data_IF_027135082433
#
_entry.id   IF_027135082433
#
_cell.length_a   1.000
_cell.length_b   1.000
_cell.length_c   1.000
_cell.angle_alpha   90.00
_cell.angle_beta   90.00
_cell.angle_gamma   90.00
#
_symmetry.space_group_name_H-M   'P 1'
#
loop_
_entity.id
_entity.type
_entity.pdbx_description
1 polymer ?
#
# COMPACT_ATOMS: atom_id res chain seq x y z
N UNK A 1 2.62 16.29 -9.76
CA UNK A 1 3.27 16.35 -7.92
C UNK A 1 4.60 16.91 -8.94
N UNK A 2 5.24 17.62 -8.69
CA UNK A 2 6.85 17.50 -8.82
C UNK A 2 8.01 17.33 -7.61
N UNK A 3 9.11 17.28 -8.19
CA UNK A 3 10.44 16.79 -7.28
C UNK A 3 10.41 17.82 -5.85
N UNK A 4 10.05 18.87 -6.00
CA UNK A 4 10.01 19.76 -4.94
C UNK A 4 8.64 19.49 -3.84
N UNK A 5 7.60 19.76 -4.77
CA UNK A 5 6.60 19.31 -3.47
C UNK A 5 6.70 17.92 -2.92
N UNK A 6 7.28 16.46 -3.70
CA UNK A 6 7.14 15.32 -3.31
C UNK A 6 8.41 15.56 -1.93
N UNK A 7 9.80 16.39 -1.74
CA UNK A 7 10.70 16.60 -1.10
C UNK A 7 9.76 17.59 0.05
N UNK A 8 9.05 18.68 0.03
CA UNK A 8 8.11 19.41 1.36
C UNK A 8 7.25 18.48 2.07
N UNK A 9 6.71 17.38 1.28
CA UNK A 9 5.69 16.42 1.64
C UNK A 9 6.67 15.81 2.75
N UNK A 10 8.00 14.81 2.13
CA UNK A 10 8.76 13.95 2.87
C UNK A 10 9.10 15.33 4.20
N UNK A 11 9.64 16.11 3.87
CA UNK A 11 10.19 16.92 5.06
C UNK A 11 8.80 17.60 6.33
N UNK A 12 7.63 17.28 5.76
CA UNK A 12 6.81 17.42 6.35
C UNK A 12 6.34 16.29 7.93
N UNK A 13 7.37 15.14 7.45
CA UNK A 13 6.73 14.38 7.80
C UNK A 13 7.67 14.30 9.33
N UNK A 14 6.85 14.63 10.65
CA UNK A 14 6.94 14.60 12.08
C UNK A 14 7.86 13.27 12.20
N UNK A 15 7.83 12.00 12.07
CA UNK A 15 8.25 11.06 12.10
C UNK A 15 9.12 10.02 11.39
N UNK A 16 10.00 10.81 10.25
CA UNK A 16 10.32 10.10 8.85
C UNK A 16 10.86 8.50 9.24
N UNK A 17 11.56 8.71 10.10
CA UNK A 17 12.11 7.02 10.90
C UNK A 17 11.42 5.88 10.73
N UNK A 18 9.98 6.48 11.45
CA UNK A 18 8.65 5.40 11.75
C UNK A 18 8.46 5.13 10.44
N UNK A 19 7.64 5.92 9.60
CA UNK A 19 6.92 6.10 8.53
C UNK A 19 8.36 5.24 7.84
N UNK A 20 9.98 5.20 6.95
CA UNK A 20 10.17 4.25 6.95
C UNK A 20 10.32 2.89 6.92
N UNK A 21 10.75 2.75 8.75
CA UNK A 21 10.21 1.32 9.13
C UNK A 21 9.22 0.54 8.57
N UNK A 22 7.69 1.27 8.82
CA UNK A 22 6.20 0.58 8.48
C UNK A 22 6.86 0.31 6.88
N UNK A 23 7.32 1.52 6.32
CA UNK A 23 7.15 1.03 4.64
C UNK A 23 7.87 -0.20 4.12
N UNK A 24 9.36 -0.18 4.88
CA UNK A 24 10.46 -1.40 5.08
C UNK A 24 9.55 -2.86 5.17
N UNK A 25 9.00 -2.91 6.46
CA UNK A 25 8.09 -3.94 6.77
C UNK A 25 7.14 -3.88 5.92
N UNK A 26 6.64 -3.69 4.99
CA UNK A 26 5.32 -3.93 3.92
C UNK A 26 6.33 -3.58 2.47
N UNK A 27 7.69 -4.16 1.92
CA UNK A 27 8.14 -3.28 1.25
C UNK A 27 7.55 -4.46 -0.07
N UNK A 28 6.79 -5.82 0.10
CA UNK A 28 6.61 -6.36 -1.03
C UNK A 28 5.20 -6.54 -0.81
N UNK A 29 4.66 -7.36 -1.98
CA UNK A 29 3.08 -7.67 -2.23
C UNK A 29 3.29 -8.85 -1.01
N UNK A 30 4.10 -10.15 -0.80
CA UNK A 30 3.63 -11.00 -0.06
C UNK A 30 3.81 -10.78 1.45
N UNK A 31 4.46 -9.57 1.73
CA UNK A 31 4.44 -9.03 3.09
C UNK A 31 2.93 -8.32 3.40
N UNK A 32 2.72 -7.59 2.08
CA UNK A 32 0.96 -6.79 2.51
C UNK A 32 0.07 -7.82 2.71
N UNK A 33 0.19 -8.43 1.69
CA UNK A 33 -0.82 -10.04 1.77
C UNK A 33 -0.60 -10.69 3.01
N UNK A 34 0.57 -11.03 3.60
CA UNK A 34 0.94 -11.60 4.81
C UNK A 34 0.08 -10.92 6.21
N UNK A 35 0.22 -9.87 5.92
CA UNK A 35 0.04 -8.05 7.13
C UNK A 35 -1.60 -8.39 6.88
N UNK A 36 -2.32 -8.26 6.05
CA UNK A 36 -3.67 -8.02 6.27
C UNK A 36 -4.37 -9.21 6.32
N UNK A 37 -3.93 -10.99 6.10
CA UNK A 37 -4.08 -11.96 7.03
C UNK A 37 -4.17 -12.08 7.68
N UNK A 38 -2.81 -11.81 8.31
CA UNK A 38 -2.77 -11.86 9.95
C UNK A 38 -3.93 -10.94 10.74
N UNK A 39 -4.31 -9.84 9.83
CA UNK A 39 -5.56 -8.95 10.83
C UNK A 39 -6.76 -9.58 10.41
N UNK A 40 -6.89 -10.69 9.57
CA UNK A 40 -8.01 -11.37 9.31
C UNK A 40 -8.28 -12.85 10.42
N UNK A 41 -7.17 -12.92 11.38
CA UNK A 41 -6.99 -14.06 12.41
C UNK A 41 -6.68 -15.66 11.43
N UNK A 42 -5.83 -15.35 10.54
CA UNK A 42 -5.58 -16.25 10.08
C UNK A 42 -4.29 -16.73 10.22
N UNK A 43 -3.96 -18.13 10.18
CA UNK A 43 -2.70 -18.55 11.10
C UNK A 43 -1.55 -18.60 9.98
N UNK A 44 -0.35 -18.20 10.50
CA UNK A 44 0.74 -18.03 9.46
C UNK A 44 1.32 -19.29 8.69
N UNK A 45 1.23 -20.40 9.05
CA UNK A 45 1.30 -21.34 8.25
C UNK A 45 0.16 -22.06 6.95
N UNK A 46 -1.08 -20.95 6.94
CA UNK A 46 -2.03 -21.15 6.39
C UNK A 46 -2.17 -20.18 4.79
N UNK A 47 -1.21 -18.95 5.53
CA UNK A 47 -0.89 -17.72 4.49
C UNK A 47 0.51 -18.45 4.04
N UNK A 48 1.28 -19.05 4.46
CA UNK A 48 2.31 -19.49 3.58
C UNK A 48 1.99 -20.62 3.01
N UNK A 49 0.74 -21.81 3.14
CA UNK A 49 0.25 -22.18 2.16
C UNK A 49 -0.65 -21.75 1.09
N UNK A 50 -1.01 -19.97 1.33
CA UNK A 50 -1.73 -19.50 0.10
C UNK A 50 -0.70 -18.70 -0.44
N UNK A 51 0.70 -18.53 -0.35
CA UNK A 51 1.53 -17.86 -0.73
C UNK A 51 2.34 -18.83 -1.48
N UNK A 52 1.88 -20.22 -1.79
CA UNK A 52 3.35 -21.18 -1.92
C UNK A 52 4.22 -20.94 -1.84
N UNK A 53 4.82 -20.70 -0.26
CA UNK A 53 6.42 -20.50 0.37
C UNK A 53 6.19 -21.53 1.73
N UNK A 54 7.44 -21.36 1.90
CA UNK A 54 7.51 -22.27 3.09
C UNK A 54 7.40 -21.07 4.11
N UNK A 55 6.94 -22.04 5.05
CA UNK A 55 6.39 -21.56 6.66
C UNK A 55 7.98 -20.74 6.92
N UNK A 56 8.74 -20.90 6.76
CA UNK A 56 10.20 -20.28 7.39
C UNK A 56 10.34 -18.77 6.47
N UNK A 57 9.65 -19.11 5.13
CA UNK A 57 10.01 -17.75 4.40
C UNK A 57 8.97 -17.10 5.04
N UNK A 58 8.16 -16.73 5.92
CA UNK A 58 7.07 -15.91 6.55
C UNK A 58 7.84 -15.63 7.67
N UNK A 59 8.68 -15.84 8.79
CA UNK A 59 9.39 -15.59 9.69
C UNK A 59 10.19 -14.46 9.53
N UNK A 60 10.99 -13.95 8.70
CA UNK A 60 11.29 -12.54 8.69
C UNK A 60 10.27 -11.66 8.33
N UNK A 61 8.90 -11.60 7.78
CA UNK A 61 7.56 -10.98 7.75
C UNK A 61 7.45 -10.91 8.88
N UNK A 62 7.28 -11.24 9.91
CA UNK A 62 6.41 -11.72 11.06
C UNK A 62 7.88 -10.46 11.90
N UNK A 63 8.70 -10.78 11.89
CA UNK A 63 9.46 -10.77 12.63
C UNK A 63 9.80 -8.80 12.70
N UNK A 64 10.33 -8.52 11.00
CA UNK A 64 9.74 -7.09 10.57
C UNK A 64 8.28 -6.07 11.04
N UNK A 65 7.71 -6.77 10.81
CA UNK A 65 6.08 -6.43 11.46
C UNK A 65 6.35 -6.02 12.86
N UNK A 66 6.65 -7.23 14.04
CA UNK A 66 6.52 -6.80 15.14
C UNK A 66 8.12 -5.74 15.55
N UNK A 67 9.22 -5.67 14.85
CA UNK A 67 10.06 -5.05 14.84
C UNK A 67 9.50 -3.33 14.64
N UNK A 68 8.95 -2.83 13.73
CA UNK A 68 7.75 -2.00 13.11
C UNK A 68 7.12 -1.83 14.17
N UNK A 69 6.52 -2.35 15.11
CA UNK A 69 5.55 -2.50 15.97
C UNK A 69 4.29 -2.22 15.28
N UNK A 70 4.00 -3.00 14.59
CA UNK A 70 2.49 -3.68 13.89
C UNK A 70 2.20 -4.30 14.06
N UNK A 71 3.02 -5.61 15.17
CA UNK A 71 2.27 -6.47 15.53
C UNK A 71 3.08 -6.78 16.84
N UNK A 72 2.10 -7.26 17.59
CA UNK A 72 2.68 -8.39 19.17
C UNK A 72 2.36 -9.55 18.80
N UNK A 73 2.67 -11.02 20.03
CA UNK A 73 2.71 -12.00 20.16
C UNK A 73 2.20 -12.17 21.81
N UNK A 74 1.30 -12.62 21.68
CA UNK A 74 0.53 -12.82 22.78
C UNK A 74 0.13 -14.45 22.98
N UNK A 75 1.40 -15.02 23.53
CA UNK A 75 1.18 -16.38 23.71
C UNK A 75 1.80 -16.94 21.89
N UNK A 76 0.77 -17.59 21.40
CA UNK A 76 1.31 -18.26 20.20
C UNK A 76 0.51 -17.36 19.08
N UNK A 77 -0.76 -16.14 19.30
CA UNK A 77 -1.32 -15.30 18.30
C UNK A 77 -0.18 -14.36 17.98
N UNK A 78 -0.61 -13.21 16.71
CA UNK A 78 -0.38 -12.86 16.41
C UNK A 78 -1.33 -11.52 16.45
N UNK A 79 -1.10 -10.46 17.27
CA UNK A 79 -2.07 -9.37 17.35
C UNK A 79 -1.60 -8.30 17.29
N UNK A 80 -2.73 -7.31 16.06
CA UNK A 80 -2.52 -6.28 15.62
C UNK A 80 -2.00 -4.77 16.34
N UNK A 81 -1.04 -3.99 17.04
CA UNK A 81 -1.08 -2.83 17.91
C UNK A 81 -1.80 -2.02 17.53
N UNK A 82 -2.27 -0.87 18.21
CA UNK A 82 -2.96 0.12 17.56
C UNK A 82 -2.31 1.22 16.44
N UNK A 83 -1.14 1.04 16.34
CA UNK A 83 -0.39 1.15 15.37
C UNK A 83 -0.46 0.40 14.05
N UNK A 84 -0.49 -0.78 13.83
CA UNK A 84 -0.81 -1.97 13.41
C UNK A 84 -2.28 -1.94 12.46
N UNK A 85 -3.00 -1.37 13.04
CA UNK A 85 -4.52 -1.59 13.17
C UNK A 85 -4.50 -0.30 11.85
N UNK A 86 -4.18 1.24 12.75
CA UNK A 86 -4.19 2.38 11.78
C UNK A 86 -3.15 2.43 10.25
N UNK A 87 -2.20 1.50 10.39
CA UNK A 87 -1.54 0.88 8.94
C UNK A 87 -2.50 0.31 7.81
N UNK A 88 -3.55 -1.04 8.94
CA UNK A 88 -4.19 -1.23 8.13
C UNK A 88 -5.51 -1.04 7.58
N UNK A 89 -5.85 0.03 8.20
CA UNK A 89 -6.75 0.95 7.97
C UNK A 89 -6.46 2.17 6.61
N UNK A 90 -5.04 2.42 6.38
CA UNK A 90 -4.72 3.30 5.54
C UNK A 90 -4.93 2.76 4.00
N UNK A 91 -4.13 0.98 4.41
CA UNK A 91 -4.08 0.01 3.29
C UNK A 91 -5.46 -0.06 2.67
N UNK A 92 -6.09 -0.49 3.38
CA UNK A 92 -7.77 -0.83 3.01
C UNK A 92 -8.23 0.23 2.48
N UNK A 93 -7.70 1.31 2.79
CA UNK A 93 -8.69 3.01 1.97
C UNK A 93 -7.44 3.12 0.52
N UNK A 94 -6.05 2.78 0.65
CA UNK A 94 -5.70 2.88 -0.43
C UNK A 94 -6.01 1.76 -1.33
N UNK A 95 -6.04 0.84 -1.35
CA UNK A 95 -6.84 -0.45 -1.89
C UNK A 95 -8.11 0.12 -2.66
N UNK A 96 -8.96 0.48 -1.70
CA UNK A 96 -10.34 1.35 -2.40
C UNK A 96 -10.34 2.16 -3.67
N UNK A 97 -9.39 3.32 -2.85
CA UNK A 97 -8.95 4.25 -4.22
C UNK A 97 -8.43 3.36 -4.82
N UNK A 98 -7.42 2.87 -5.10
CA UNK A 98 -6.59 1.95 -6.58
C UNK A 98 -8.23 1.55 -7.18
N UNK A 99 -8.98 0.43 -6.79
CA UNK A 99 -9.95 -0.02 -7.64
C UNK A 99 -11.01 1.26 -7.79
N UNK A 100 -11.53 2.26 -7.28
CA UNK A 100 -11.95 3.47 -7.84
C UNK A 100 -12.18 4.10 -9.33
N UNK A 101 -9.96 4.09 -9.23
CA UNK A 101 -9.97 4.51 -10.25
C UNK A 101 -9.70 3.42 -11.44
N UNK A 102 -9.18 2.61 -11.02
CA UNK A 102 -9.51 1.36 -12.20
C UNK A 102 -10.83 1.56 -12.81
N UNK A 103 -12.11 1.39 -12.05
CA UNK A 103 -13.48 1.37 -12.55
C UNK A 103 -13.56 2.86 -13.01
N UNK A 104 -13.06 3.70 -12.71
CA UNK A 104 -13.45 4.98 -13.74
C UNK A 104 -12.18 4.92 -14.89
N UNK A 105 -11.21 3.91 -14.94
CA UNK A 105 -10.24 4.28 -16.26
C UNK A 105 -11.08 3.27 -16.65
N UNK A 106 -11.84 2.01 -16.86
CA UNK A 106 -12.60 1.45 -17.75
C UNK A 106 -13.75 2.38 -18.33
N UNK A 107 -14.24 3.12 -17.50
CA UNK A 107 -15.79 3.59 -17.51
C UNK A 107 -15.37 4.71 -19.38
N UNK A 108 -13.81 5.70 -18.47
CA UNK A 108 -14.15 6.08 -19.40
C UNK A 108 -13.56 5.54 -20.85
N UNK A 109 -12.75 4.69 -20.55
CA UNK A 109 -12.30 4.20 -22.01
C UNK A 109 -13.76 3.46 -22.87
N UNK A 110 -14.78 2.80 -22.27
CA UNK A 110 -15.64 2.69 -22.67
C UNK A 110 -16.71 3.98 -23.78
N UNK A 111 -16.76 5.16 -22.75
CA UNK A 111 -17.75 5.84 -22.98
C UNK A 111 -16.41 7.20 -22.87
N UNK A 112 -15.53 7.22 -24.41
CA UNK A 112 -14.67 8.89 -24.13
C UNK A 112 -15.29 9.75 -24.98
N UNK A 113 -16.57 10.58 -25.02
CA UNK A 113 -17.82 10.90 -25.45
C UNK A 113 -17.77 12.08 -24.47
N UNK A 114 -17.31 11.17 -22.86
CA UNK A 114 -17.86 11.80 -21.38
C UNK A 114 -16.61 12.91 -21.48
N UNK A 115 -15.86 12.41 -21.59
CA UNK A 115 -14.13 13.66 -21.48
C UNK A 115 -14.74 14.58 -21.82
N UNK A 116 -14.27 16.14 -20.97
CA UNK A 116 -14.87 17.29 -21.08
C UNK A 116 -13.85 17.50 -22.16
N UNK A 117 -13.54 18.39 -23.15
CA UNK A 117 -13.06 18.81 -24.59
C UNK A 117 -11.46 19.46 -23.65
N UNK A 118 -12.01 20.54 -22.31
CA UNK A 118 -10.62 20.89 -21.87
C UNK A 118 -9.89 20.05 -20.88
N UNK A 119 -10.30 18.86 -20.77
CA UNK A 119 -9.33 17.84 -20.07
C UNK A 119 -8.55 17.09 -21.32
N UNK A 120 -9.16 16.86 -22.39
CA UNK A 120 -8.37 15.96 -23.49
C UNK A 120 -7.40 17.18 -24.30
N UNK A 121 -7.84 18.72 -24.13
CA UNK A 121 -7.00 19.52 -24.65
C UNK A 121 -5.43 19.64 -23.47
N UNK A 122 -5.71 19.64 -22.25
CA UNK A 122 -4.95 19.80 -21.77
C UNK A 122 -4.16 18.22 -21.61
N UNK A 123 -4.28 17.41 -21.86
CA UNK A 123 -3.51 15.98 -21.88
C UNK A 123 -2.12 16.35 -23.47
N UNK A 124 -3.25 16.52 -24.54
CA UNK A 124 -2.58 17.07 -25.59
C UNK A 124 -0.96 18.03 -25.27
N UNK A 125 -1.43 18.70 -24.49
CA UNK A 125 -0.60 20.29 -24.60
C UNK A 125 0.41 19.59 -23.14
N UNK A 126 0.12 18.67 -22.44
CA UNK A 126 1.35 18.22 -21.49
C UNK A 126 2.12 16.79 -22.28
N UNK A 127 1.68 16.50 -23.71
CA UNK A 127 2.32 15.35 -24.37
C UNK A 127 3.45 16.26 -25.30
N UNK A 128 2.77 17.26 -25.70
CA UNK A 128 3.64 18.32 -26.49
C UNK A 128 5.05 18.65 -25.64
N UNK A 129 4.73 19.28 -24.56
CA UNK A 129 5.96 19.94 -23.72
C UNK A 129 6.84 18.34 -23.22
N UNK A 130 6.45 17.83 -22.89
CA UNK A 130 7.20 16.27 -22.75
C UNK A 130 8.35 15.70 -23.85
N UNK A 131 8.39 16.15 -25.17
CA UNK A 131 8.77 15.94 -26.24
C UNK A 131 9.87 16.99 -26.42
N UNK A 132 10.30 18.22 -25.77
CA UNK A 132 10.72 19.08 -26.42
C UNK A 132 12.36 18.86 -24.76
#
# INVERSE_FOLDING_TARGET
MDRETCLKLIMSIEHPEEVAQILSALDTPNRVHTFNKLHSDTAPKDIADELDVTRSAIQPYLTDFKEADLVEVSGKEYQFTEKGEKVYQLLEQLDRMFQDLTELQEFLIENPEIIPQEVLDEIERRRQNKGS
#
